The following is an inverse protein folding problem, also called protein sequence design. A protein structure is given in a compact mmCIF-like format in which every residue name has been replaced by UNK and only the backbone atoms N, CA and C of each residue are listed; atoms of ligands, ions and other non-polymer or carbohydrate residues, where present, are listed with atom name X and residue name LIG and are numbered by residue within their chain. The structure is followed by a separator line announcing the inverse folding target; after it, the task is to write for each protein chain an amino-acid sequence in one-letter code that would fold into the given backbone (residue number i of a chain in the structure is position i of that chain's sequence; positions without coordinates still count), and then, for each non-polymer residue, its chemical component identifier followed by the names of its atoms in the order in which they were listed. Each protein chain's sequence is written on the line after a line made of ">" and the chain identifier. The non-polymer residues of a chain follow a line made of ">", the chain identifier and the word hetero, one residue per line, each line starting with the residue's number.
data_IF_325876462200
#
_entry.id   IF_325876462200
#
_cell.length_a   1.000
_cell.length_b   1.000
_cell.length_c   1.000
_cell.angle_alpha   90.00
_cell.angle_beta   90.00
_cell.angle_gamma   90.00
#
_symmetry.space_group_name_H-M   'P 1'
#
loop_
_entity.id
_entity.type
_entity.pdbx_description
1 polymer ?
#
# COMPACT_ATOMS: atom_id res chain seq x y z
N UNK A 1 -28.88 14.29 -11.55
CA UNK A 1 -26.84 14.06 -12.35
C UNK A 1 -26.91 12.73 -10.94
N UNK A 2 -26.66 11.90 -11.03
CA UNK A 2 -25.85 11.24 -10.31
C UNK A 2 -24.40 11.34 -9.97
N UNK A 3 -24.24 11.62 -8.94
CA UNK A 3 -22.67 12.46 -8.29
C UNK A 3 -21.53 11.32 -8.86
N UNK A 4 -20.68 11.29 -9.82
CA UNK A 4 -20.07 10.10 -9.75
C UNK A 4 -19.02 9.58 -8.48
N UNK A 5 -19.35 8.24 -8.25
CA UNK A 5 -18.44 8.49 -6.76
C UNK A 5 -16.95 8.46 -7.22
N UNK A 6 -16.20 9.37 -6.13
CA UNK A 6 -14.96 9.66 -6.31
C UNK A 6 -14.65 8.08 -6.34
N UNK A 7 -13.21 7.10 -6.96
CA UNK A 7 -12.40 5.81 -6.74
C UNK A 7 -11.19 6.51 -6.18
N UNK A 8 -10.74 5.73 -5.10
CA UNK A 8 -9.63 5.93 -4.82
C UNK A 8 -8.58 4.14 -4.77
N UNK A 9 -7.99 4.52 -5.27
CA UNK A 9 -7.26 3.05 -5.63
C UNK A 9 -5.42 3.26 -5.26
N UNK A 10 -5.63 2.23 -4.09
CA UNK A 10 -4.19 2.39 -3.57
C UNK A 10 -3.33 1.21 -3.43
N UNK A 11 -2.17 0.41 -4.12
CA UNK A 11 -1.41 -0.50 -4.56
C UNK A 11 -0.48 -0.35 -2.89
N UNK A 12 -0.36 -1.68 -1.87
CA UNK A 12 1.02 -1.75 -1.17
C UNK A 12 1.61 -3.37 -1.73
N UNK A 13 2.78 -2.87 -2.75
CA UNK A 13 3.41 -3.33 -3.47
C UNK A 13 5.01 -4.22 -2.58
N UNK A 14 4.81 -5.29 -2.11
CA UNK A 14 5.79 -5.90 -1.09
C UNK A 14 4.87 -6.23 0.32
N UNK A 15 3.80 -6.06 0.24
CA UNK A 15 3.22 -5.53 1.97
C UNK A 15 3.11 -6.69 3.00
N UNK A 16 4.20 -7.69 2.94
CA UNK A 16 4.31 -8.23 3.95
C UNK A 16 3.24 -8.99 4.50
N UNK A 17 3.44 -8.86 6.02
CA UNK A 17 2.07 -9.45 7.07
C UNK A 17 1.22 -8.80 7.01
N UNK A 18 1.24 -7.62 5.93
CA UNK A 18 0.17 -6.82 5.62
C UNK A 18 -0.47 -5.71 6.77
N UNK A 19 0.88 -5.03 7.83
CA UNK A 19 1.00 -3.98 8.38
C UNK A 19 0.34 -2.56 7.59
N UNK A 20 1.54 -2.14 6.46
CA UNK A 20 1.10 -1.48 5.71
C UNK A 20 -0.44 -0.84 5.27
N UNK A 21 -0.62 -1.91 4.33
CA UNK A 21 -2.19 -1.98 3.66
C UNK A 21 -3.47 -1.64 4.64
N UNK A 22 -2.92 -2.26 6.18
CA UNK A 22 -4.39 -2.05 7.33
C UNK A 22 -4.18 -0.26 7.92
N UNK A 23 -2.51 -0.06 8.02
CA UNK A 23 -2.31 1.53 8.46
C UNK A 23 -2.91 2.15 6.86
N UNK A 24 -2.82 2.15 6.15
CA UNK A 24 -3.23 3.02 4.71
C UNK A 24 -5.10 2.78 5.04
N UNK A 25 -5.52 1.42 5.53
CA UNK A 25 -7.40 1.39 5.69
C UNK A 25 -7.55 2.54 6.90
N UNK A 26 -6.53 2.50 8.05
CA UNK A 26 -6.64 2.94 8.78
C UNK A 26 -6.81 4.58 8.59
N UNK A 27 -5.79 4.73 7.97
CA UNK A 27 -5.51 6.35 7.99
C UNK A 27 -6.51 6.86 7.02
N UNK A 28 -7.31 6.22 6.34
CA UNK A 28 -8.83 6.62 5.56
C UNK A 28 -9.69 6.56 6.26
N UNK A 29 -10.07 6.07 7.09
CA UNK A 29 -11.19 5.90 7.95
C UNK A 29 -11.32 6.88 9.34
N UNK A 30 -9.93 7.81 8.87
CA UNK A 30 -9.35 8.78 10.03
C UNK A 30 -9.12 9.88 9.23
N UNK A 31 -9.54 10.22 8.20
CA UNK A 31 -9.33 11.30 7.21
C UNK A 31 -9.80 11.97 6.55
N UNK A 32 -11.03 10.63 5.92
CA UNK A 32 -12.21 10.85 5.21
C UNK A 32 -13.04 10.92 6.00
N UNK A 33 -14.13 11.90 5.90
CA UNK A 33 -15.33 12.19 6.76
C UNK A 33 -16.40 11.23 5.89
N UNK A 34 -16.45 10.86 5.35
CA UNK A 34 -17.53 9.85 5.22
C UNK A 34 -17.15 9.01 3.83
N UNK A 35 -16.31 7.67 4.23
CA UNK A 35 -16.19 6.68 3.07
C UNK A 35 -16.84 6.54 2.10
N UNK A 36 -18.49 6.46 2.07
CA UNK A 36 -19.57 5.98 1.60
C UNK A 36 -19.60 6.37 0.34
N UNK A 37 -19.00 7.80 0.35
CA UNK A 37 -18.51 9.41 -0.73
C UNK A 37 -17.70 8.83 -1.74
N UNK A 38 -16.42 7.32 -1.45
CA UNK A 38 -15.64 7.21 -1.84
C UNK A 38 -15.47 5.49 -2.23
N UNK A 39 -15.24 5.30 -3.89
CA UNK A 39 -15.33 4.03 -3.71
C UNK A 39 -13.51 3.80 -4.06
N UNK A 40 -13.26 3.47 -2.37
CA UNK A 40 -11.54 3.14 -2.11
C UNK A 40 -11.17 1.84 -1.81
N UNK A 41 -10.15 1.53 -2.84
CA UNK A 41 -9.80 0.17 -2.13
C UNK A 41 -8.16 0.30 -2.24
N UNK A 42 -7.86 -0.78 -1.14
CA UNK A 42 -6.35 -0.99 -1.02
C UNK A 42 -6.07 -2.20 -1.44
N UNK A 43 -5.27 -2.48 -2.18
CA UNK A 43 -4.32 -3.67 -2.76
C UNK A 43 -2.67 -3.93 -2.34
N UNK A 44 -2.92 -4.91 -1.27
CA UNK A 44 -1.45 -5.56 -0.85
C UNK A 44 -1.30 -6.56 -1.74
N UNK A 45 -0.02 -6.30 -2.14
CA UNK A 45 0.44 -7.60 -3.15
C UNK A 45 2.51 -8.15 -2.67
N UNK A 46 2.33 -9.59 -2.56
CA UNK A 46 3.39 -10.12 -1.64
C UNK A 46 3.80 -11.26 -2.56
N UNK A 47 5.10 -12.07 -2.67
CA UNK A 47 5.40 -13.12 -3.00
C UNK A 47 5.53 -13.95 -1.95
N UNK A 48 5.64 -13.72 -0.52
CA UNK A 48 5.51 -14.49 0.31
C UNK A 48 4.18 -15.02 0.78
N UNK A 49 3.31 -16.03 0.28
CA UNK A 49 2.15 -16.62 0.95
C UNK A 49 2.17 -16.97 2.40
N UNK A 50 3.41 -17.31 2.89
CA UNK A 50 3.32 -17.44 4.09
C UNK A 50 2.97 -15.69 5.23
N UNK A 51 3.13 -15.46 4.71
CA UNK A 51 3.46 -13.56 5.15
C UNK A 51 1.84 -12.71 4.75
N UNK A 52 1.29 -13.73 3.65
CA UNK A 52 0.07 -13.05 2.71
C UNK A 52 -0.73 -13.96 4.04
N UNK A 53 -1.18 -14.68 4.52
CA UNK A 53 -1.71 -15.42 5.03
C UNK A 53 -1.76 -15.38 6.24
N UNK A 54 -1.06 -14.71 7.05
CA UNK A 54 -0.36 -13.37 8.42
C UNK A 54 -1.26 -12.37 8.11
N UNK A 55 -1.06 -11.50 6.61
CA UNK A 55 -1.73 -10.46 6.36
C UNK A 55 -3.65 -10.85 6.48
N UNK A 56 -4.07 -11.85 5.76
CA UNK A 56 -5.27 -12.03 5.62
C UNK A 56 -5.88 -12.27 7.31
N UNK A 57 -5.48 -13.26 7.56
CA UNK A 57 -5.67 -13.21 9.41
C UNK A 57 -5.92 -12.34 10.08
N UNK A 58 -4.84 -11.12 9.64
CA UNK A 58 -4.89 -9.46 10.68
C UNK A 58 -4.92 -9.51 11.99
N UNK A 59 -4.40 -10.88 12.78
CA UNK A 59 -3.88 -10.57 14.31
C UNK A 59 -2.49 -10.70 13.94
N UNK A 60 -2.32 -9.12 14.94
CA UNK A 60 -1.10 -8.86 15.63
C UNK A 60 -0.62 -8.72 16.88
N UNK A 61 0.67 -9.56 16.98
CA UNK A 61 1.13 -9.33 18.74
C UNK A 61 1.30 -8.04 19.18
N UNK A 62 1.71 -7.83 20.54
CA UNK A 62 2.09 -6.53 20.62
C UNK A 62 2.80 -5.96 20.02
N UNK A 63 4.68 -6.79 19.59
CA UNK A 63 5.21 -6.04 18.88
C UNK A 63 5.21 -5.24 17.25
N UNK A 64 4.04 -5.99 16.78
CA UNK A 64 3.42 -5.32 15.74
C UNK A 64 2.60 -4.44 15.84
N UNK A 65 2.36 -4.08 17.10
CA UNK A 65 1.30 -3.05 17.34
C UNK A 65 1.78 -1.64 17.88
N UNK A 66 3.08 -1.92 18.83
CA UNK A 66 3.70 -0.98 19.49
C UNK A 66 3.49 0.58 19.23
N UNK A 67 3.96 0.87 17.90
CA UNK A 67 3.92 2.00 17.29
C UNK A 67 2.63 2.82 16.86
N UNK A 68 1.49 1.91 17.14
CA UNK A 68 -0.19 2.42 17.19
C UNK A 68 -0.64 2.59 18.05
N UNK A 69 -0.99 4.07 17.93
CA UNK A 69 -1.56 5.38 19.37
C UNK A 69 -2.55 4.19 19.69
N UNK A 70 -2.54 4.33 21.03
CA UNK A 70 -3.70 3.84 21.54
C UNK A 70 -5.03 3.98 21.08
N UNK A 71 -5.41 5.13 21.12
CA UNK A 71 -6.97 5.30 20.39
C UNK A 71 -7.42 5.04 19.04
N UNK A 72 -6.11 4.78 18.29
CA UNK A 72 -6.31 3.61 16.94
C UNK A 72 -6.48 2.49 17.36
N UNK A 73 -5.87 1.46 18.53
CA UNK A 73 -6.19 0.59 18.47
C UNK A 73 -7.61 0.41 18.97
N UNK A 74 -7.32 1.45 20.29
CA UNK A 74 -9.15 0.29 20.80
C UNK A 74 -10.34 1.01 19.43
N UNK A 75 -10.12 1.95 19.05
CA UNK A 75 -11.26 2.15 17.63
C UNK A 75 -11.22 1.32 16.49
N UNK A 76 -9.94 0.09 16.37
CA UNK A 76 -9.52 -0.28 15.30
C UNK A 76 -9.29 -1.61 14.76
N UNK A 77 -8.98 -1.92 16.43
CA UNK A 77 -8.41 -3.93 16.69
C UNK A 77 -9.49 -4.62 17.80
N UNK A 78 -10.28 -5.72 17.77
CA UNK A 78 -10.48 -6.44 18.96
C UNK A 78 -8.76 -6.98 19.66
N UNK A 79 -9.30 -6.79 21.05
CA UNK A 79 -8.29 -7.34 21.57
C UNK A 79 -8.33 -9.07 21.85
N UNK A 80 -7.36 -9.75 21.49
CA UNK A 80 -8.29 -11.35 21.80
C UNK A 80 -6.60 -12.10 22.65
N UNK A 81 -6.75 -12.75 23.27
CA UNK A 81 -5.56 -13.59 23.58
C UNK A 81 -4.55 -13.84 22.87
N UNK A 82 -4.47 -13.98 22.20
CA UNK A 82 -3.70 -14.15 20.84
C UNK A 82 -3.11 -12.87 20.63
N UNK A 83 -3.64 -11.66 20.64
CA UNK A 83 -2.92 -10.55 20.57
C UNK A 83 -4.08 -9.62 19.84
N UNK A 84 -3.71 -8.90 18.61
CA UNK A 84 -4.63 -7.54 18.24
C UNK A 84 -5.37 -7.93 17.13
N UNK A 85 -6.23 -7.99 17.11
CA UNK A 85 -7.50 -8.56 15.51
C UNK A 85 -7.67 -7.10 15.32
N UNK A 86 -7.49 -6.82 13.77
CA UNK A 86 -8.01 -5.83 13.03
C UNK A 86 -9.54 -5.96 12.29
N UNK A 87 -10.19 -4.70 13.08
CA UNK A 87 -11.88 -4.78 12.98
C UNK A 87 -12.34 -4.83 11.57
N UNK A 88 -13.33 -5.65 11.39
CA UNK A 88 -14.02 -5.96 9.89
C UNK A 88 -13.96 -4.35 8.86
N UNK A 89 -13.88 -3.30 9.62
CA UNK A 89 -14.64 -2.40 8.87
C UNK A 89 -13.10 -1.59 8.20
N UNK A 90 -12.30 -2.00 9.14
CA UNK A 90 -10.70 -1.75 8.26
C UNK A 90 -10.15 -2.62 7.14
N UNK A 91 -10.34 -4.19 7.52
CA UNK A 91 -10.36 -5.64 6.54
C UNK A 91 -11.21 -4.58 5.60
N UNK A 92 -12.01 -4.77 5.01
CA UNK A 92 -13.07 -4.43 3.45
C UNK A 92 -12.42 -3.52 2.63
N UNK A 93 -12.10 -2.48 2.85
CA UNK A 93 -10.86 -1.90 1.96
C UNK A 93 -9.67 -2.77 1.91
N UNK A 94 -9.10 -3.49 2.60
CA UNK A 94 -8.20 -4.27 1.71
C UNK A 94 -8.13 -5.26 1.11
N UNK A 95 -7.30 -5.75 -0.40
CA UNK A 95 -7.42 -7.39 -0.87
C UNK A 95 -5.85 -7.63 -0.89
N UNK A 96 -5.74 -8.71 -0.79
CA UNK A 96 -4.14 -9.36 -0.80
C UNK A 96 -4.52 -10.36 -2.20
N UNK A 97 -3.08 -10.09 -2.82
CA UNK A 97 -2.70 -10.99 -3.92
C UNK A 97 -1.16 -11.37 -3.87
N UNK A 98 -1.27 -12.56 -4.25
CA UNK A 98 0.27 -13.29 -4.37
C UNK A 98 0.60 -13.21 -5.75
N UNK A 99 1.22 -12.27 -5.74
CA UNK A 99 2.22 -11.37 -6.76
C UNK A 99 3.79 -11.52 -7.01
N UNK A 100 4.51 -11.64 -7.58
CA UNK A 100 5.87 -11.63 -8.01
C UNK A 100 5.64 -10.11 -9.13
N UNK A 101 6.76 -9.03 -8.02
CA UNK A 101 6.35 -7.76 -9.08
C UNK A 101 7.43 -7.30 -10.36
N UNK A 102 8.31 -8.60 -10.73
CA UNK A 102 8.73 -9.00 -11.82
C UNK A 102 7.98 -9.73 -12.93
N UNK A 103 6.37 -9.76 -12.43
CA UNK A 103 5.32 -11.02 -13.38
C UNK A 103 4.77 -9.50 -13.80
N UNK A 104 4.90 -8.83 -14.88
CA UNK A 104 4.04 -7.34 -15.53
C UNK A 104 2.38 -7.75 -15.71
N UNK A 105 2.43 -9.17 -16.58
CA UNK A 105 1.07 -9.84 -17.16
C UNK A 105 -0.06 -10.05 -15.78
N UNK A 106 0.69 -10.84 -14.50
CA UNK A 106 -0.39 -10.78 -13.36
C UNK A 106 -0.44 -9.35 -12.28
N UNK A 107 0.92 -8.91 -12.48
CA UNK A 107 0.53 -7.18 -11.93
C UNK A 107 -0.71 -6.47 -12.72
N UNK A 108 -0.86 -6.76 -14.18
CA UNK A 108 -1.84 -6.05 -14.57
C UNK A 108 -3.21 -6.47 -14.21
N UNK A 109 -3.41 -7.93 -14.02
CA UNK A 109 -4.84 -8.09 -13.76
C UNK A 109 -5.22 -7.97 -12.05
N UNK A 110 -4.56 -7.53 -11.47
CA UNK A 110 -4.51 -7.01 -9.72
C UNK A 110 -5.31 -5.71 -9.88
N UNK A 111 -4.88 -4.86 -10.65
CA UNK A 111 -5.36 -3.74 -10.98
C UNK A 111 -5.00 -3.29 -11.91
N UNK A 112 -5.46 -1.77 -12.41
CA UNK A 112 -4.58 -0.14 -12.86
C UNK A 112 -4.77 1.16 -12.68
N UNK A 113 -4.56 1.55 -12.90
CA UNK A 113 -5.20 3.39 -12.41
C UNK A 113 -5.18 3.26 -10.87
N UNK A 114 -3.63 2.96 -10.09
CA UNK A 114 -3.51 3.26 -8.61
C UNK A 114 -3.49 4.66 -8.76
N UNK A 115 -3.74 5.48 -7.51
CA UNK A 115 -3.40 6.78 -7.66
C UNK A 115 -2.72 6.88 -6.50
N UNK A 116 -1.99 6.05 -5.84
CA UNK A 116 -0.82 5.88 -4.74
C UNK A 116 -0.17 4.37 -4.46
N UNK A 117 0.81 4.32 -5.05
CA UNK A 117 1.48 3.23 -4.55
C UNK A 117 2.84 3.47 -3.70
N UNK A 118 2.58 2.25 -3.03
CA UNK A 118 3.64 1.88 -2.00
C UNK A 118 4.44 1.09 -1.75
N UNK A 119 5.77 1.09 -2.47
CA UNK A 119 7.02 0.13 -2.67
C UNK A 119 7.75 0.44 -1.32
N UNK A 120 8.19 0.18 0.08
CA UNK A 120 8.96 0.82 1.02
C UNK A 120 9.97 -0.74 1.14
N UNK A 121 10.92 -0.20 1.47
CA UNK A 121 12.18 -1.56 2.14
C UNK A 121 11.75 -2.76 1.44
N UNK A 122 11.58 -2.80 -0.13
CA UNK A 122 11.33 -3.95 -1.35
C UNK A 122 12.70 -3.83 -2.28
N UNK A 123 12.86 -2.56 -2.44
CA UNK A 123 14.02 -2.61 -3.64
C UNK A 123 15.07 -2.79 -3.02
N UNK A 124 15.18 -2.52 -2.30
CA UNK A 124 16.92 -2.83 -1.65
C UNK A 124 17.56 -4.15 -1.68
N UNK A 125 16.33 -5.29 -1.82
CA UNK A 125 16.85 -6.67 -2.22
C UNK A 125 17.69 -6.87 -3.81
N UNK A 126 16.88 -5.86 -4.40
CA UNK A 126 17.07 -6.26 -5.71
C UNK A 126 18.26 -5.31 -6.13
N UNK A 127 18.91 -5.98 -7.38
CA UNK A 127 19.89 -5.53 -8.51
C UNK A 127 19.54 -4.24 -8.93
N UNK A 128 20.19 -3.48 -9.50
CA UNK A 128 19.78 -2.34 -10.33
C UNK A 128 19.02 -2.28 -11.62
N UNK A 129 19.27 -3.52 -12.34
CA UNK A 129 18.45 -3.89 -13.26
C UNK A 129 17.09 -4.51 -12.64
N UNK A 130 17.13 -5.33 -11.88
CA UNK A 130 15.37 -6.01 -10.98
C UNK A 130 15.33 -4.16 -10.63
N UNK A 131 15.50 -3.50 -10.43
CA UNK A 131 15.12 -2.11 -9.29
C UNK A 131 14.17 -1.43 -10.92
N UNK A 132 14.77 -1.27 -11.60
CA UNK A 132 14.33 -0.86 -12.88
C UNK A 132 13.35 -1.30 -13.53
N UNK A 133 13.20 -2.55 -13.57
CA UNK A 133 12.25 -3.74 -14.13
C UNK A 133 10.94 -3.44 -13.36
N UNK A 134 10.98 -3.85 -11.86
CA UNK A 134 9.80 -3.47 -10.85
C UNK A 134 9.16 -1.88 -11.08
N UNK A 135 10.21 -0.94 -11.06
CA UNK A 135 9.54 0.49 -11.25
C UNK A 135 8.81 0.51 -12.67
N UNK A 136 9.15 0.29 -14.00
CA UNK A 136 8.91 -0.01 -14.53
C UNK A 136 7.58 -0.72 -14.49
N UNK A 137 7.06 -1.93 -14.57
CA UNK A 137 6.11 -2.64 -14.08
C UNK A 137 5.35 -1.91 -12.89
N UNK A 138 5.48 -0.91 -12.14
CA UNK A 138 4.47 -0.18 -10.95
C UNK A 138 4.57 0.91 -11.62
N UNK A 139 5.38 1.93 -12.79
CA UNK A 139 4.74 2.76 -13.24
C UNK A 139 3.79 2.41 -13.93
N UNK A 140 3.40 1.52 -14.80
CA UNK A 140 2.59 0.74 -16.06
C UNK A 140 0.85 0.78 -15.08
N UNK A 141 0.82 0.32 -14.00
CA UNK A 141 0.22 0.31 -13.17
C UNK A 141 -0.46 2.03 -12.62
N UNK A 142 -0.32 3.18 -12.60
CA UNK A 142 -0.50 3.97 -11.35
C UNK A 142 -1.03 4.79 -12.83
N UNK A 143 -1.82 5.94 -12.33
CA UNK A 143 -2.31 6.87 -13.14
C UNK A 143 -1.51 8.12 -13.31
N UNK A 144 -1.75 8.71 -14.24
CA UNK A 144 -1.10 10.25 -14.59
C UNK A 144 -1.59 11.21 -13.25
N UNK A 145 0.18 11.26 -12.72
CA UNK A 145 -0.27 12.79 -11.64
C UNK A 145 -0.89 11.78 -10.70
N UNK A 146 -0.23 10.36 -10.21
CA UNK A 146 -0.27 9.42 -8.92
C UNK A 146 0.89 9.52 -8.35
N UNK A 147 0.99 9.09 -7.20
CA UNK A 147 2.32 9.11 -6.47
C UNK A 147 2.85 7.68 -6.10
N UNK A 148 4.36 7.62 -6.29
CA UNK A 148 4.77 6.00 -5.84
C UNK A 148 5.83 6.86 -4.33
N UNK A 149 5.69 6.12 -3.15
CA UNK A 149 6.30 5.84 -1.84
C UNK A 149 7.06 4.87 -1.76
N UNK A 150 8.46 4.96 -1.61
CA UNK A 150 9.69 4.59 -0.99
C UNK A 150 9.97 4.21 -0.23
N UNK A 151 10.90 3.65 1.17
CA UNK A 151 11.10 3.22 1.89
C UNK A 151 12.49 4.62 2.35
N UNK A 152 12.87 4.74 3.45
CA UNK A 152 13.73 5.98 3.83
C UNK A 152 15.04 5.86 3.42
N UNK A 153 15.65 4.95 2.86
CA UNK A 153 17.07 4.29 2.68
C UNK A 153 16.58 4.06 0.85
N UNK A 154 16.14 4.34 0.75
CA UNK A 154 15.56 4.10 -0.84
C UNK A 154 15.29 5.43 -1.83
N UNK A 155 16.02 5.66 -3.07
CA UNK A 155 15.99 6.70 -3.81
C UNK A 155 15.17 6.13 -5.64
N UNK A 156 14.55 7.04 -6.09
CA UNK A 156 13.62 6.92 -6.94
C UNK A 156 14.76 6.99 -8.04
N UNK A 157 15.73 8.47 -7.66
CA UNK A 157 16.48 8.94 -8.73
C UNK A 157 17.57 8.52 -9.04
N UNK A 158 18.04 7.42 -8.66
CA UNK A 158 19.28 6.36 -8.75
C UNK A 158 18.70 4.96 -9.78
N UNK A 159 17.14 5.10 -10.22
CA UNK A 159 16.50 4.16 -10.16
C UNK A 159 16.07 4.31 -12.11
N UNK A 160 15.28 5.81 -12.02
CA UNK A 160 14.57 6.11 -12.97
C UNK A 160 14.38 8.03 -12.96
N UNK A 161 14.43 8.26 -14.25
CA UNK A 161 14.27 9.81 -14.46
C UNK A 161 12.84 9.99 -14.79
N UNK A 162 12.26 8.97 -14.67
CA UNK A 162 10.45 8.99 -15.16
C UNK A 162 9.59 10.02 -14.00
N UNK A 163 9.94 9.79 -13.35
CA UNK A 163 8.68 10.47 -11.95
C UNK A 163 9.59 11.98 -11.45
N UNK A 164 8.57 12.36 -10.88
CA UNK A 164 8.97 14.31 -10.68
C UNK A 164 9.12 14.22 -9.05
N UNK A 165 10.21 14.43 -8.69
CA UNK A 165 10.37 14.29 -7.12
C UNK A 165 9.60 15.67 -6.28
N UNK A 166 8.71 15.20 -5.71
CA UNK A 166 7.84 16.40 -4.49
C UNK A 166 8.19 16.17 -3.44
N UNK A 167 8.12 17.36 -2.42
CA UNK A 167 8.63 17.20 -0.84
C UNK A 167 7.22 17.35 -0.08
N UNK A 168 7.07 16.19 0.73
CA UNK A 168 5.88 15.52 1.61
C UNK A 168 6.33 16.29 2.88
N UNK A 169 6.24 17.19 3.53
CA UNK A 169 6.88 17.72 4.86
C UNK A 169 8.45 17.37 4.76
N UNK A 170 8.92 16.17 5.29
CA UNK A 170 10.22 16.03 5.59
C UNK A 170 10.53 14.78 4.69
N UNK A 171 9.84 14.09 4.14
CA UNK A 171 9.95 12.86 3.44
C UNK A 171 9.88 13.51 1.35
N UNK A 172 10.68 12.49 0.77
CA UNK A 172 10.34 12.73 -0.68
C UNK A 172 9.39 11.84 -0.74
N UNK A 173 8.71 12.45 -1.93
CA UNK A 173 7.58 11.09 -2.70
C UNK A 173 7.72 11.55 -4.18
N UNK A 174 7.49 10.61 -5.20
CA UNK A 174 7.59 10.64 -6.51
C UNK A 174 6.02 11.02 -7.37
N UNK A 175 6.20 11.28 -8.23
CA UNK A 175 4.83 11.47 -8.95
C UNK A 175 5.15 11.19 -10.37
N UNK A 176 4.17 10.40 -11.13
CA UNK A 176 4.09 9.88 -12.26
C UNK A 176 3.48 11.56 -12.68
N UNK A 177 4.27 11.83 -14.05
CA UNK A 177 3.76 12.81 -14.84
C UNK A 177 2.46 12.94 -15.44
N UNK A 178 1.37 14.18 -15.30
CA UNK A 178 0.32 14.26 -15.95
C UNK A 178 0.67 13.65 -17.58
#
# INVERSE_FOLDING_TARGET
>A
MEKKQKELRILSAGCSSGEEPYTLSIILHEMVDDLRDIDAKIVGIDIDESALKKAERGIYDERSVKDVPGKYLDKHFDILPSGYSVKEHVRRLVRFHKINLFDSTNLLRVGKQFDFVFCRNVLIYFSDESRRQVVENLYMMMKPGAYIFLGYSESMTRITRAFRIKRAGNTLVYQKPM
#
